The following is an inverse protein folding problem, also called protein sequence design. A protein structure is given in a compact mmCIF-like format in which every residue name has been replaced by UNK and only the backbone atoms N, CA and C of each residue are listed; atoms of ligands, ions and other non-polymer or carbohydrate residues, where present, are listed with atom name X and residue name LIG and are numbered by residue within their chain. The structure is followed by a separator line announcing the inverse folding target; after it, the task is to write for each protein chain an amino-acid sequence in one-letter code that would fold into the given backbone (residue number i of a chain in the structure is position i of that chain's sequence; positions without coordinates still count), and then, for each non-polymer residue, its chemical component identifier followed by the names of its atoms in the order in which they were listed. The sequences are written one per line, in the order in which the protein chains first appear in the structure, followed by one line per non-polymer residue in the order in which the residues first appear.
data_IF_058205389490
#
_entry.id   IF_058205389490
#
_cell.length_a   1.000
_cell.length_b   1.000
_cell.length_c   1.000
_cell.angle_alpha   90.00
_cell.angle_beta   90.00
_cell.angle_gamma   90.00
#
_symmetry.space_group_name_H-M   'P 1'
#
loop_
_entity.id
_entity.type
_entity.pdbx_description
1 polymer ?
#
# COMPACT_ATOMS: atom_id res chain seq x y z
N UNK A 1 9.25 -6.27 -18.66
CA UNK A 1 9.31 -4.57 -17.44
C UNK A 1 7.52 -5.17 -17.33
N UNK A 2 7.43 -5.09 -15.96
CA UNK A 2 6.04 -5.48 -15.20
C UNK A 2 5.54 -3.92 -15.45
N UNK A 3 4.27 -3.56 -15.37
CA UNK A 3 3.07 -2.71 -15.09
C UNK A 3 2.81 -2.36 -14.18
N UNK A 4 2.87 -1.47 -12.96
CA UNK A 4 2.81 -1.59 -11.55
C UNK A 4 1.64 -0.47 -11.25
N UNK A 5 0.43 -0.57 -11.44
CA UNK A 5 -0.43 0.40 -10.72
C UNK A 5 0.07 1.31 -9.25
N UNK A 6 -0.17 2.93 -9.38
CA UNK A 6 0.03 3.32 -8.00
C UNK A 6 -1.44 3.87 -8.29
N UNK A 7 -2.21 3.39 -6.93
CA UNK A 7 -3.25 4.34 -6.67
C UNK A 7 -3.48 5.81 -5.80
N UNK A 8 -3.52 6.74 -6.56
CA UNK A 8 -3.83 8.32 -5.65
C UNK A 8 -5.62 8.09 -5.41
N UNK A 9 -5.73 8.30 -3.68
CA UNK A 9 -6.35 8.72 -3.61
C UNK A 9 -6.74 10.46 -3.19
N UNK A 10 -7.80 11.24 -2.87
CA UNK A 10 -7.58 12.15 -2.46
C UNK A 10 -7.00 12.30 -0.73
N UNK A 11 -5.46 12.86 -0.66
CA UNK A 11 -5.32 13.18 0.57
C UNK A 11 -3.62 12.12 0.49
N UNK A 12 -3.56 11.25 -0.69
CA UNK A 12 -2.39 10.36 -0.51
C UNK A 12 -1.10 11.50 -0.73
N UNK A 13 -0.24 10.61 0.03
CA UNK A 13 0.98 12.05 -0.25
C UNK A 13 2.38 10.81 -1.06
N UNK A 14 2.43 9.91 -0.68
CA UNK A 14 3.28 8.98 -0.66
C UNK A 14 3.52 8.60 -2.26
N UNK A 15 2.41 8.74 -3.10
CA UNK A 15 1.58 8.39 -4.59
C UNK A 15 3.12 8.88 -5.76
N UNK A 16 3.58 9.88 -6.03
CA UNK A 16 4.54 10.06 -6.40
C UNK A 16 5.97 9.43 -6.04
N UNK A 17 5.81 9.19 -5.06
CA UNK A 17 7.42 8.50 -4.23
C UNK A 17 7.40 7.03 -4.37
N UNK A 18 6.43 6.62 -4.46
CA UNK A 18 5.90 4.87 -4.65
C UNK A 18 6.06 4.78 -6.36
N UNK A 19 5.40 5.80 -7.54
CA UNK A 19 5.92 5.57 -8.77
C UNK A 19 7.91 5.56 -9.10
N UNK A 20 7.62 6.14 -8.45
CA UNK A 20 9.73 6.67 -8.35
C UNK A 20 10.10 5.63 -7.64
N UNK A 21 9.77 4.66 -6.60
CA UNK A 21 10.46 3.44 -6.60
C UNK A 21 10.27 2.23 -7.50
N UNK A 22 9.16 2.13 -8.46
CA UNK A 22 8.59 1.79 -9.24
C UNK A 22 9.66 1.49 -10.49
N UNK A 23 9.90 2.59 -10.86
CA UNK A 23 10.77 3.40 -11.96
C UNK A 23 12.01 2.67 -11.66
N UNK A 24 12.69 2.68 -10.34
CA UNK A 24 14.10 2.55 -10.17
C UNK A 24 14.37 0.95 -9.85
N UNK A 25 13.36 0.34 -9.68
CA UNK A 25 13.16 -0.88 -9.47
C UNK A 25 12.95 -1.36 -10.96
N UNK A 26 13.20 -0.94 -11.53
CA UNK A 26 12.99 -1.04 -13.73
C UNK A 26 11.84 -1.34 -14.05
N UNK A 27 10.81 -0.91 -13.14
CA UNK A 27 9.37 -0.89 -13.87
C UNK A 27 8.55 0.13 -14.34
N UNK A 28 7.65 0.12 -15.07
CA UNK A 28 6.23 0.86 -15.15
C UNK A 28 5.63 1.46 -14.61
N UNK A 29 5.40 2.83 -14.45
CA UNK A 29 4.46 2.84 -13.20
C UNK A 29 2.99 3.36 -14.01
N UNK A 30 1.87 2.90 -13.57
CA UNK A 30 0.86 3.22 -13.77
C UNK A 30 0.51 4.13 -13.02
N UNK A 31 -0.11 5.52 -13.17
CA UNK A 31 -1.07 6.58 -11.85
C UNK A 31 -2.49 5.91 -12.65
N UNK A 32 -3.11 5.59 -11.15
CA UNK A 32 -4.43 4.84 -11.04
C UNK A 32 -5.26 6.03 -10.29
N UNK A 33 -6.07 6.72 -10.75
CA UNK A 33 -7.24 7.66 -9.76
C UNK A 33 -7.87 6.56 -9.32
N UNK A 34 -8.14 7.00 -8.04
CA UNK A 34 -9.41 6.06 -6.96
C UNK A 34 -10.84 6.50 -7.80
N UNK A 35 -11.25 7.23 -8.72
CA UNK A 35 -12.43 7.31 -9.49
C UNK A 35 -12.49 6.75 -10.44
N UNK A 36 -11.44 5.60 -10.96
CA UNK A 36 -11.20 5.09 -12.05
C UNK A 36 -11.86 3.65 -11.87
N UNK A 37 -12.57 2.91 -13.08
CA UNK A 37 -12.77 1.84 -12.94
C UNK A 37 -12.43 0.55 -13.75
N UNK A 38 -10.89 0.85 -13.66
CA UNK A 38 -9.99 -0.21 -14.42
C UNK A 38 -8.95 0.27 -13.43
N UNK A 39 -7.91 -1.20 -13.46
CA UNK A 39 -6.78 -1.30 -13.22
C UNK A 39 -5.95 -0.50 -14.16
N UNK A 40 -6.23 -0.91 -15.54
CA UNK A 40 -5.68 -0.93 -17.16
C UNK A 40 -4.41 -1.76 -17.22
N UNK A 41 -4.77 -2.60 -17.22
CA UNK A 41 -4.28 -4.08 -17.31
C UNK A 41 -2.37 -4.11 -16.81
N UNK A 42 -2.60 -3.63 -15.48
CA UNK A 42 -1.29 -3.49 -14.58
C UNK A 42 -1.19 -5.48 -14.08
N UNK A 43 0.23 -4.99 -13.73
CA UNK A 43 0.74 -7.16 -12.94
C UNK A 43 0.60 -6.77 -11.73
N UNK A 44 -0.09 -5.84 -11.21
CA UNK A 44 0.67 -5.71 -9.63
C UNK A 44 -0.26 -4.10 -9.35
N UNK A 45 -0.33 -4.13 -8.22
CA UNK A 45 -1.00 -2.60 -7.47
C UNK A 45 -0.60 -2.41 -6.51
N UNK A 46 -0.05 -0.57 -5.83
CA UNK A 46 0.42 -0.34 -4.82
C UNK A 46 -0.71 0.94 -3.98
N UNK A 47 -0.86 0.41 -2.97
CA UNK A 47 -1.96 1.58 -2.10
C UNK A 47 -0.53 2.06 -1.51
N UNK A 48 -0.38 3.71 -1.25
CA UNK A 48 0.84 4.30 -0.74
C UNK A 48 0.03 4.60 0.41
N UNK A 49 1.13 5.46 0.59
CA UNK A 49 1.12 6.38 2.01
C UNK A 49 0.53 7.31 1.95
N UNK A 50 0.09 8.10 3.28
CA UNK A 50 -0.81 9.09 3.47
C UNK A 50 -1.68 9.55 4.41
N UNK A 51 -2.87 10.51 4.52
CA UNK A 51 -4.00 10.51 5.17
C UNK A 51 -5.19 10.78 3.99
N UNK A 52 -5.33 9.22 2.89
CA UNK A 52 -6.61 9.27 2.59
C UNK A 52 -8.17 10.08 2.87
N UNK A 53 -8.69 10.80 2.40
CA UNK A 53 -9.76 11.49 3.18
C UNK A 53 -9.47 11.97 4.41
N UNK A 54 -8.03 12.72 4.55
CA UNK A 54 -7.95 13.35 5.56
C UNK A 54 -7.78 12.55 6.98
N UNK A 55 -8.16 11.01 6.87
CA UNK A 55 -8.59 10.12 7.87
C UNK A 55 -9.39 10.18 8.67
N UNK A 56 -10.62 11.19 8.16
CA UNK A 56 -11.43 12.11 9.06
C UNK A 56 -12.56 11.33 9.70
N UNK A 57 -12.94 10.33 9.22
CA UNK A 57 -13.32 8.94 9.94
C UNK A 57 -12.56 8.16 11.01
N UNK A 58 -11.83 7.45 9.82
CA UNK A 58 -10.89 6.28 10.50
C UNK A 58 -10.12 6.53 9.16
N UNK A 59 -8.94 5.85 9.55
CA UNK A 59 -7.62 6.22 8.73
C UNK A 59 -7.90 5.02 7.33
N UNK A 60 -8.20 5.06 6.46
CA UNK A 60 -8.31 4.56 5.20
C UNK A 60 -9.99 4.31 4.94
N UNK A 61 -10.65 4.48 5.84
CA UNK A 61 -11.75 3.89 5.80
C UNK A 61 -12.90 4.32 4.70
N UNK A 62 -12.73 5.72 4.41
CA UNK A 62 -13.61 6.24 2.90
C UNK A 62 -12.84 5.48 2.12
N UNK A 63 -11.93 5.44 1.82
CA UNK A 63 -10.62 5.36 0.60
C UNK A 63 -11.30 3.76 -0.08
N UNK A 64 -12.05 2.86 0.97
CA UNK A 64 -12.05 1.69 0.58
C UNK A 64 -13.38 1.71 -0.31
N UNK A 65 -14.20 2.38 -0.90
CA UNK A 65 -15.41 2.92 -1.02
C UNK A 65 -15.41 3.50 -2.55
N UNK A 66 -14.22 3.77 -2.67
CA UNK A 66 -13.57 4.38 -4.46
C UNK A 66 -13.80 3.20 -5.14
N UNK A 67 -14.31 3.81 -6.62
CA UNK A 67 -14.49 2.77 -7.67
C UNK A 67 -13.26 2.16 -7.81
N UNK A 68 -12.16 2.32 -8.01
CA UNK A 68 -11.35 1.82 -7.95
C UNK A 68 -11.13 0.94 -7.49
N UNK A 69 -11.42 0.72 -6.03
CA UNK A 69 -11.05 -0.61 -5.28
C UNK A 69 -11.84 -1.49 -5.44
N UNK A 70 -13.12 -1.52 -6.47
CA UNK A 70 -14.16 -2.41 -6.40
C UNK A 70 -13.08 -3.18 -7.36
N UNK A 71 -12.12 -3.11 -8.30
CA UNK A 71 -11.56 -4.00 -8.97
C UNK A 71 -10.21 -4.07 -8.29
N UNK A 72 -9.50 -3.30 -7.46
CA UNK A 72 -8.17 -4.08 -7.00
C UNK A 72 -8.94 -4.96 -5.79
N UNK A 73 -10.04 -5.35 -5.73
CA UNK A 73 -10.55 -6.81 -4.45
C UNK A 73 -10.94 -7.45 -5.79
N UNK A 74 -11.74 -7.17 -6.55
CA UNK A 74 -11.69 -8.25 -7.39
C UNK A 74 -10.41 -8.82 -8.25
N UNK A 75 -9.60 -8.18 -8.33
CA UNK A 75 -8.06 -8.54 -8.85
C UNK A 75 -7.22 -9.43 -7.85
N UNK A 76 -6.96 -9.19 -6.58
CA UNK A 76 -6.69 -9.53 -5.42
C UNK A 76 -7.59 -11.06 -5.09
N UNK A 77 -8.68 -11.02 -5.33
CA UNK A 77 -9.04 -12.28 -5.17
C UNK A 77 -8.45 -13.49 -6.24
N UNK A 78 -8.34 -12.81 -7.58
CA UNK A 78 -7.61 -13.36 -8.77
C UNK A 78 -6.38 -13.93 -8.33
N UNK A 79 -5.84 -13.40 -7.49
CA UNK A 79 -4.28 -13.90 -7.21
C UNK A 79 -3.10 -12.19 -8.12
N UNK A 80 -4.29 -11.31 -8.17
CA UNK A 80 -3.00 -10.33 -8.61
C UNK A 80 -2.21 -9.58 -7.37
N UNK A 81 -0.78 -9.21 -7.26
CA UNK A 81 -0.21 -8.76 -6.26
C UNK A 81 -0.84 -7.36 -5.72
N UNK A 82 -1.07 -7.28 -4.62
CA UNK A 82 -1.40 -5.94 -4.24
C UNK A 82 -0.33 -5.46 -2.57
N UNK A 83 0.33 -4.38 -3.13
CA UNK A 83 0.92 -3.80 -1.84
C UNK A 83 -0.05 -2.51 -1.25
N UNK A 84 0.10 -2.62 -0.08
CA UNK A 84 -0.25 -1.54 1.20
C UNK A 84 0.80 -1.41 1.73
N UNK A 85 1.05 0.50 1.88
CA UNK A 85 1.84 0.81 2.60
C UNK A 85 1.59 1.81 3.36
N UNK A 86 2.26 1.84 4.79
CA UNK A 86 1.40 2.93 5.92
C UNK A 86 -0.40 2.76 5.42
N UNK A 87 -0.49 3.84 5.14
CA UNK A 87 -2.44 4.17 4.74
C UNK A 87 -2.70 3.26 3.48
N UNK A 88 -2.08 2.88 2.74
CA UNK A 88 -2.71 1.66 2.00
C UNK A 88 -2.98 0.38 2.89
N UNK A 89 -2.35 0.19 3.63
CA UNK A 89 -2.54 -1.14 4.57
C UNK A 89 -3.78 -1.08 5.81
N UNK A 90 -3.83 -0.05 6.24
CA UNK A 90 -5.04 0.80 6.83
C UNK A 90 -6.64 0.44 5.81
N UNK A 91 -6.18 0.77 4.35
CA UNK A 91 -7.37 0.73 3.15
C UNK A 91 -7.07 -0.85 3.19
N UNK A 92 -6.29 -1.62 3.36
CA UNK A 92 -6.60 -3.01 2.84
C UNK A 92 -6.99 -4.06 3.90
N UNK A 93 -6.85 -3.49 5.41
CA UNK A 93 -7.74 -3.57 6.09
C UNK A 93 -9.09 -3.69 6.25
N UNK A 94 -9.57 -2.45 6.03
CA UNK A 94 -10.72 -1.93 5.87
C UNK A 94 -11.34 -2.37 4.92
N UNK A 95 -10.62 -2.81 3.62
CA UNK A 95 -11.34 -3.13 2.44
C UNK A 95 -11.77 -4.60 2.75
N UNK A 96 -11.26 -5.42 3.66
CA UNK A 96 -11.21 -6.76 4.09
C UNK A 96 -10.26 -7.75 3.18
N UNK A 97 -9.20 -7.38 2.23
CA UNK A 97 -8.51 -8.15 1.65
C UNK A 97 -7.12 -8.24 2.67
N UNK A 98 -7.13 -7.67 4.15
CA UNK A 98 -6.33 -7.90 4.85
C UNK A 98 -7.18 -8.57 6.68
N UNK A 99 -7.20 -9.50 7.36
CA UNK A 99 -8.10 -9.43 8.77
C UNK A 99 -7.41 -8.15 9.51
N UNK A 100 -7.81 -8.31 10.28
CA UNK A 100 -7.84 -7.10 11.50
C UNK A 100 -8.09 -5.54 11.04
N UNK A 101 -7.70 -4.70 11.76
CA UNK A 101 -8.08 -3.56 12.21
C UNK A 101 -7.00 -3.08 12.51
N UNK A 102 -6.35 -1.41 12.46
CA UNK A 102 -5.49 -0.91 13.02
C UNK A 102 -5.75 0.06 13.91
N UNK A 103 -5.34 0.24 14.80
CA UNK A 103 -5.37 0.84 16.00
C UNK A 103 -4.81 2.48 16.31
N UNK A 104 -5.09 3.62 17.14
CA UNK A 104 -3.86 4.65 17.91
C UNK A 104 -2.49 3.87 18.21
N UNK A 105 -1.30 4.24 18.12
CA UNK A 105 -0.64 3.91 18.87
C UNK A 105 -0.60 4.46 20.65
N UNK A 106 -0.02 3.96 21.46
CA UNK A 106 -0.01 3.65 22.62
C UNK A 106 0.20 5.40 23.34
N UNK A 107 1.40 5.96 22.82
CA UNK A 107 2.04 7.24 22.97
C UNK A 107 0.95 8.42 22.27
N UNK A 108 -0.23 7.97 21.43
CA UNK A 108 -1.12 8.98 21.19
C UNK A 108 -0.96 10.06 20.51
N UNK A 109 0.64 10.39 19.93
CA UNK A 109 1.56 11.25 19.22
C UNK A 109 1.64 10.62 17.79
N UNK A 110 1.92 11.20 16.96
CA UNK A 110 2.55 10.80 15.64
C UNK A 110 4.27 10.58 15.85
N UNK A 111 4.69 9.66 15.52
CA UNK A 111 6.23 9.15 15.38
C UNK A 111 6.75 8.47 13.71
N UNK A 112 7.74 9.23 13.99
CA UNK A 112 8.43 9.75 12.65
C UNK A 112 9.76 9.38 12.51
N UNK A 113 10.47 7.63 12.16
CA UNK A 113 11.36 7.32 12.71
C UNK A 113 12.35 6.12 12.27
N UNK A 114 13.58 6.48 11.88
CA UNK A 114 13.97 4.81 11.84
C UNK A 114 14.04 3.81 12.50
N UNK A 115 13.19 2.40 11.85
CA UNK A 115 13.23 1.42 12.61
C UNK A 115 13.81 0.06 11.88
N UNK A 116 14.40 -0.25 12.99
CA UNK A 116 15.01 -1.95 12.77
C UNK A 116 14.08 -2.86 12.60
N UNK A 117 14.23 -3.29 11.88
CA UNK A 117 13.11 -4.62 11.51
C UNK A 117 13.89 -6.42 10.92
N UNK A 118 13.48 -6.78 11.14
CA UNK A 118 13.85 -8.65 10.74
C UNK A 118 12.89 -9.21 9.75
N UNK A 119 13.42 -9.73 9.18
CA UNK A 119 12.32 -9.94 7.93
C UNK A 119 12.52 -11.53 8.33
N UNK A 120 10.61 -11.75 8.58
CA UNK A 120 10.72 -13.06 9.56
C UNK A 120 10.37 -14.02 8.16
N UNK A 121 10.06 -13.53 7.15
CA UNK A 121 9.32 -14.85 5.88
C UNK A 121 9.62 -14.14 4.42
N UNK A 122 10.17 -14.94 3.61
CA UNK A 122 10.66 -15.05 2.64
C UNK A 122 9.61 -15.44 1.60
N UNK A 123 8.39 -15.84 2.06
CA UNK A 123 7.91 -16.76 0.90
C UNK A 123 6.96 -15.76 0.13
N UNK A 124 7.49 -14.37 0.53
CA UNK A 124 6.02 -13.33 -0.52
C UNK A 124 7.13 -13.02 -1.72
N UNK A 125 5.99 -12.67 -3.13
CA UNK A 125 6.16 -11.57 -3.98
C UNK A 125 7.29 -10.61 -3.43
N UNK A 126 6.57 -10.21 -2.35
CA UNK A 126 7.58 -8.81 -1.92
C UNK A 126 8.93 -8.91 -1.23
N UNK A 127 8.99 -9.83 -0.40
CA UNK A 127 10.15 -10.22 0.80
C UNK A 127 11.52 -11.30 0.02
N UNK A 128 11.33 -12.48 -1.27
CA UNK A 128 11.64 -13.24 -1.43
C UNK A 128 13.01 -13.40 -2.06
N UNK A 129 13.51 -11.82 -2.49
CA UNK A 129 14.80 -11.27 -2.34
C UNK A 129 15.67 -10.92 -1.32
N UNK A 130 15.26 -11.13 0.26
CA UNK A 130 15.78 -11.06 1.58
C UNK A 130 16.30 -12.43 1.78
N UNK A 131 17.22 -11.82 2.98
CA UNK A 131 17.27 -13.94 3.35
C UNK A 131 16.53 -13.96 5.00
N UNK A 132 16.04 -15.01 4.80
CA UNK A 132 15.34 -15.11 6.19
C UNK A 132 16.28 -15.05 7.57
N UNK A 133 15.30 -13.95 8.36
CA UNK A 133 16.35 -13.26 9.54
C UNK A 133 17.21 -11.85 9.37
N UNK A 134 17.03 -11.50 8.03
CA UNK A 134 17.87 -10.36 7.86
C UNK A 134 17.24 -9.03 8.18
N UNK A 135 18.10 -8.36 9.00
CA UNK A 135 18.01 -7.10 9.70
C UNK A 135 17.90 -5.76 8.39
N UNK A 136 16.95 -5.24 8.52
CA UNK A 136 16.56 -4.47 7.41
C UNK A 136 15.84 -2.51 8.58
N UNK A 137 16.51 -1.87 7.95
CA UNK A 137 15.70 -0.05 8.69
C UNK A 137 15.17 0.48 7.59
N UNK A 138 13.92 0.66 7.85
CA UNK A 138 12.98 1.32 7.29
C UNK A 138 12.23 2.39 7.76
N UNK A 139 11.56 3.63 7.20
CA UNK A 139 11.39 4.44 8.49
C UNK A 139 9.80 4.64 8.49
N UNK A 140 9.52 4.40 10.07
CA UNK A 140 8.31 4.37 10.49
C UNK A 140 7.74 5.69 10.35
N UNK A 141 6.05 5.48 10.17
CA UNK A 141 5.20 6.73 10.42
C UNK A 141 4.47 5.90 10.82
N UNK A 142 3.65 6.29 11.97
CA UNK A 142 2.43 6.03 12.54
C UNK A 142 2.23 6.36 14.24
#
# INVERSE_FOLDING_TARGET
MSRIGVVTFPGSLDDHDAQRAVRLAGHQPVALWHAHESLQDVDAVILPGGFSYGDYLRCGAIARFSPIMTEVIAGAEKGLPVLGICNGFQVLCESHLLPGALIRNDVRTFVCRDQRLRVESVDTVWTCAFDAGQEITIVLKN
#
